data_IF_063927461957
#
_entry.id   IF_063927461957
#
_cell.length_a   1.000
_cell.length_b   1.000
_cell.length_c   1.000
_cell.angle_alpha   90.00
_cell.angle_beta   90.00
_cell.angle_gamma   90.00
#
_symmetry.space_group_name_H-M   'P 1'
#
loop_
_entity.id
_entity.type
_entity.pdbx_description
1 polymer ?
#
# COMPACT_ATOMS: atom_id res chain seq x y z
N UNK A 1 -11.50 -0.60 -8.65
CA UNK A 1 -11.89 0.89 -8.62
C UNK A 1 -12.21 0.59 -7.52
N UNK A 2 -11.43 1.45 -6.38
CA UNK A 2 -12.11 1.27 -4.84
C UNK A 2 -12.33 3.41 -4.65
N UNK A 3 -13.11 3.51 -4.69
CA UNK A 3 -13.64 5.27 -4.48
C UNK A 3 -14.30 5.01 -3.11
N UNK A 4 -13.85 5.40 -2.04
CA UNK A 4 -14.68 6.19 -1.10
C UNK A 4 -13.82 7.70 -0.81
N UNK A 5 -14.44 8.64 -0.71
CA UNK A 5 -13.93 9.74 -0.24
C UNK A 5 -12.34 10.20 0.37
N UNK A 6 -11.45 10.99 -0.34
CA UNK A 6 -9.74 10.96 0.20
C UNK A 6 -8.57 10.72 -0.80
N UNK A 7 -8.93 11.13 -2.28
CA UNK A 7 -7.91 10.59 -3.13
C UNK A 7 -7.71 9.10 -2.92
N UNK A 8 -8.22 8.28 -4.06
CA UNK A 8 -7.43 7.39 -4.17
C UNK A 8 -6.67 6.61 -4.88
N UNK A 9 -5.86 5.80 -4.00
CA UNK A 9 -4.84 5.58 -4.21
C UNK A 9 -4.25 4.90 -5.77
N UNK A 10 -3.65 6.09 -6.40
CA UNK A 10 -3.03 5.77 -7.69
C UNK A 10 -2.25 4.41 -7.57
N UNK A 11 -1.94 3.92 -8.73
CA UNK A 11 -0.88 2.89 -8.79
C UNK A 11 0.80 3.17 -9.14
N UNK A 12 0.32 4.52 -9.42
CA UNK A 12 1.90 5.60 -9.85
C UNK A 12 1.97 6.23 -8.26
N UNK A 13 1.35 6.02 -7.01
CA UNK A 13 1.63 6.75 -5.84
C UNK A 13 2.01 5.22 -5.19
N UNK A 14 1.16 4.16 -5.23
CA UNK A 14 2.01 2.97 -4.68
C UNK A 14 3.73 2.41 -4.75
N UNK A 15 3.60 2.52 -6.29
CA UNK A 15 4.80 2.05 -6.81
C UNK A 15 5.78 3.03 -6.53
N UNK A 16 5.47 4.59 -6.36
CA UNK A 16 6.37 5.57 -5.77
C UNK A 16 7.16 5.49 -4.19
N UNK A 17 6.56 4.39 -3.83
CA UNK A 17 6.68 4.09 -2.44
C UNK A 17 7.21 2.40 -2.63
N UNK A 18 8.04 2.10 -3.70
CA UNK A 18 8.92 0.19 -3.46
C UNK A 18 9.33 -0.02 -2.46
N UNK A 19 10.24 0.69 -1.62
CA UNK A 19 10.47 0.31 -0.54
C UNK A 19 9.83 0.00 0.98
N UNK A 20 8.81 0.85 0.32
CA UNK A 20 8.05 0.47 1.94
C UNK A 20 6.96 -0.72 1.53
N UNK A 21 6.62 -0.97 -0.25
CA UNK A 21 6.15 -2.32 -0.90
C UNK A 21 6.93 -3.05 -0.28
N UNK A 22 7.93 -3.71 -0.70
CA UNK A 22 9.14 -4.32 -0.41
C UNK A 22 8.93 -4.80 1.12
N UNK A 23 9.01 -3.84 1.85
CA UNK A 23 9.19 -3.32 3.66
C UNK A 23 8.09 -4.41 4.33
N UNK A 24 6.54 -4.40 3.67
CA UNK A 24 5.56 -4.30 4.13
C UNK A 24 5.19 -5.87 3.56
N UNK A 25 5.93 -6.57 2.09
CA UNK A 25 6.00 -7.67 1.83
C UNK A 25 6.71 -8.40 2.66
N UNK A 26 7.37 -8.26 3.04
CA UNK A 26 8.73 -9.11 3.69
C UNK A 26 7.96 -9.00 5.43
N UNK A 27 7.56 -8.17 6.13
CA UNK A 27 7.19 -7.71 7.59
C UNK A 27 6.18 -8.48 7.38
N UNK A 28 5.09 -8.56 6.44
CA UNK A 28 3.42 -8.96 6.81
C UNK A 28 3.20 -10.34 6.63
N UNK A 29 3.64 -10.49 5.26
CA UNK A 29 4.09 -12.06 4.45
C UNK A 29 5.15 -12.87 4.27
N UNK A 30 6.15 -12.28 5.00
CA UNK A 30 7.45 -12.99 4.75
C UNK A 30 8.06 -13.47 3.71
N UNK A 31 7.59 -12.53 2.80
CA UNK A 31 8.39 -12.21 1.34
C UNK A 31 9.06 -11.64 0.85
N UNK A 32 10.27 -11.97 -0.05
CA UNK A 32 10.87 -11.37 -0.18
C UNK A 32 10.40 -10.98 -1.78
N UNK A 33 10.46 -9.58 -2.22
CA UNK A 33 9.72 -9.31 -3.57
C UNK A 33 10.85 -9.95 -5.06
N UNK A 34 12.37 -9.21 -4.69
CA UNK A 34 13.26 -9.23 -5.70
C UNK A 34 13.66 -10.86 -5.69
N UNK A 35 13.20 -11.69 -4.40
CA UNK A 35 13.65 -13.67 -5.23
C UNK A 35 12.28 -13.87 -5.64
N UNK A 36 11.17 -13.11 -5.76
CA UNK A 36 10.22 -14.15 -6.28
C UNK A 36 9.83 -13.47 -7.75
N UNK A 37 10.07 -12.17 -8.08
CA UNK A 37 9.73 -11.54 -9.37
C UNK A 37 9.65 -12.35 -10.99
N UNK A 38 10.70 -12.99 -10.73
CA UNK A 38 10.69 -14.04 -11.85
C UNK A 38 9.74 -15.22 -11.63
N UNK A 39 9.14 -15.82 -10.77
CA UNK A 39 8.55 -17.00 -10.43
C UNK A 39 6.80 -16.69 -10.46
N UNK A 40 6.48 -15.44 -9.99
CA UNK A 40 5.17 -15.36 -10.05
C UNK A 40 4.80 -13.72 -10.97
N UNK A 41 3.33 -14.18 -11.57
CA UNK A 41 2.66 -13.29 -11.82
C UNK A 41 2.02 -12.00 -11.38
N UNK A 42 2.48 -11.00 -12.07
CA UNK A 42 1.27 -9.83 -11.85
C UNK A 42 0.43 -9.99 -10.92
N UNK A 43 -0.62 -10.57 -11.57
CA UNK A 43 -2.05 -10.82 -10.87
C UNK A 43 -1.20 -11.59 -9.38
N UNK A 44 -0.39 -12.18 -9.13
CA UNK A 44 0.04 -12.78 -7.65
C UNK A 44 0.23 -11.94 -6.86
N UNK A 45 0.93 -10.79 -7.52
CA UNK A 45 0.98 -9.73 -7.00
C UNK A 45 0.26 -8.25 -6.41
N UNK A 46 -0.76 -8.19 -7.81
CA UNK A 46 -2.03 -7.72 -7.13
C UNK A 46 -2.60 -7.97 -6.56
N UNK A 47 -3.05 -9.69 -6.37
CA UNK A 47 -4.06 -9.29 -4.99
C UNK A 47 -3.22 -9.48 -3.58
N UNK A 48 -2.01 -9.99 -3.13
CA UNK A 48 -1.28 -9.28 -2.23
C UNK A 48 -1.21 -7.96 -1.69
N UNK A 49 -0.82 -6.83 -2.52
CA UNK A 49 -0.63 -5.67 -2.76
C UNK A 49 -2.01 -5.27 -2.03
N UNK A 50 -3.41 -5.63 -3.07
CA UNK A 50 -4.42 -5.32 -2.79
C UNK A 50 -4.69 -5.53 -1.35
N UNK A 51 -4.69 -6.57 -0.83
CA UNK A 51 -5.24 -7.24 0.59
C UNK A 51 -3.77 -6.50 1.10
N UNK A 52 -2.91 -5.97 1.34
CA UNK A 52 -2.04 -5.16 2.35
C UNK A 52 -2.82 -3.80 2.21
N UNK A 53 -2.99 -3.71 1.47
CA UNK A 53 -3.97 -1.60 1.33
C UNK A 53 -5.21 -2.12 2.00
N UNK A 54 -5.89 -2.94 2.17
CA UNK A 54 -7.38 -3.51 2.58
C UNK A 54 -7.41 -3.46 3.93
N UNK A 55 -6.11 -3.58 4.52
CA UNK A 55 -5.75 -4.79 6.11
C UNK A 55 -5.08 -3.30 6.80
N UNK A 56 -4.61 -3.73 8.12
CA UNK A 56 -3.85 -2.93 8.80
C UNK A 56 -2.61 -3.05 9.02
N UNK A 57 -1.96 -2.06 7.36
CA UNK A 57 -0.64 -2.50 7.35
C UNK A 57 0.16 -1.20 7.71
N UNK A 58 1.58 -1.21 7.81
CA UNK A 58 2.65 -0.07 7.34
C UNK A 58 2.06 0.59 6.22
N UNK A 59 1.77 -0.14 5.04
CA UNK A 59 1.25 0.47 3.75
C UNK A 59 0.41 1.42 3.63
N UNK A 60 -1.01 0.29 4.29
CA UNK A 60 -2.41 0.22 4.67
C UNK A 60 -2.21 2.46 5.21
N UNK A 61 -1.69 2.34 6.47
CA UNK A 61 -1.55 3.36 6.98
C UNK A 61 -0.77 4.39 6.44
N UNK A 62 0.39 4.68 5.75
CA UNK A 62 0.68 5.08 4.60
C UNK A 62 -0.37 6.20 3.99
N UNK A 63 -1.01 5.66 3.33
CA UNK A 63 -1.93 5.69 2.51
C UNK A 63 -3.35 6.11 3.30
N UNK A 64 -3.71 6.08 4.64
CA UNK A 64 -4.82 6.84 5.28
C UNK A 64 -4.96 7.89 4.87
N UNK A 65 -5.97 8.53 4.18
CA UNK A 65 -6.14 10.23 4.47
C UNK A 65 -5.60 10.63 6.04
N UNK A 66 -4.91 11.50 5.89
CA UNK A 66 -4.19 12.14 6.81
C UNK A 66 -5.58 12.94 7.29
N UNK A 67 -6.41 12.99 8.29
CA UNK A 67 -7.54 14.27 8.65
C UNK A 67 -6.32 15.57 8.93
N UNK A 68 -6.79 16.96 8.20
CA UNK A 68 -6.27 17.63 8.78
C UNK A 68 -6.44 18.15 10.48
N UNK A 69 -5.76 18.15 10.98
CA UNK A 69 -5.57 18.96 11.73
C UNK A 69 -7.17 20.38 11.84
N UNK A 70 -7.92 20.12 12.75
CA UNK A 70 -8.90 21.63 12.70
C UNK A 70 -8.44 22.32 13.96
N UNK A 71 -7.52 23.21 13.18
CA UNK A 71 -6.80 24.46 13.71
C UNK A 71 -8.07 25.11 14.02
N UNK A 72 -7.81 25.73 15.41
CA UNK A 72 -8.69 25.99 16.25
C UNK A 72 -8.52 27.78 15.82
N UNK A 73 -10.40 28.10 15.21
CA UNK A 73 -10.46 29.01 14.66
C UNK A 73 -10.59 30.33 16.23
N UNK A 74 -9.97 30.69 16.21
CA UNK A 74 -9.92 32.31 17.09
C UNK A 74 -10.41 33.40 15.93
#
# INVERSE_FOLDING_TARGET
>A
MLEEKGRAVSWHDVLQQWTLVEFTFHSVLGVDLEEIWHRKSWRWFNVRLSHLLSTDTPLARFFAPRDKPEVPSE
#
